data_IF_059597765219
#
_entry.id   IF_059597765219
#
_cell.length_a   1.000
_cell.length_b   1.000
_cell.length_c   1.000
_cell.angle_alpha   90.00
_cell.angle_beta   90.00
_cell.angle_gamma   90.00
#
_symmetry.space_group_name_H-M   'P 1'
#
loop_
_entity.id
_entity.type
_entity.pdbx_description
1 polymer ?
#
# COMPACT_ATOMS: atom_id res chain seq x y z
N UNK A 1 72.61 19.52 -36.09
CA UNK A 1 71.67 19.22 -35.27
C UNK A 1 71.27 18.52 -34.60
N UNK A 2 72.09 18.09 -33.62
CA UNK A 2 71.54 16.62 -33.01
C UNK A 2 70.52 16.60 -32.09
N UNK A 3 69.66 16.16 -33.06
CA UNK A 3 68.54 15.08 -31.97
C UNK A 3 68.73 14.27 -30.81
N UNK A 4 68.60 14.92 -29.63
CA UNK A 4 68.90 14.05 -28.48
C UNK A 4 67.31 13.34 -28.28
N UNK A 5 67.25 12.18 -28.84
CA UNK A 5 66.10 11.17 -28.73
C UNK A 5 65.30 11.10 -27.04
N UNK A 6 67.01 10.85 -26.35
CA UNK A 6 66.14 10.87 -24.95
C UNK A 6 65.57 11.88 -24.52
N UNK A 7 65.25 13.36 -25.10
CA UNK A 7 64.74 14.57 -24.35
C UNK A 7 62.97 14.14 -25.03
N UNK A 8 62.98 13.64 -26.41
CA UNK A 8 61.73 13.20 -27.01
C UNK A 8 60.83 12.18 -25.95
N UNK A 9 61.64 11.48 -25.93
CA UNK A 9 61.06 10.24 -25.04
C UNK A 9 60.28 10.54 -23.52
N UNK A 10 61.28 11.26 -22.86
CA UNK A 10 61.36 12.04 -21.74
C UNK A 10 59.56 12.84 -21.68
N UNK A 11 59.76 13.77 -22.71
CA UNK A 11 58.61 14.40 -23.20
C UNK A 11 57.33 13.80 -22.93
N UNK A 12 57.37 12.41 -24.02
CA UNK A 12 56.16 11.88 -23.99
C UNK A 12 55.51 10.65 -23.22
N UNK A 13 56.71 10.71 -21.92
CA UNK A 13 56.23 9.84 -20.97
C UNK A 13 55.87 10.78 -20.03
N UNK A 14 56.23 12.10 -19.70
CA UNK A 14 55.64 12.90 -18.79
C UNK A 14 54.20 13.88 -19.57
N UNK A 15 53.86 13.49 -20.73
CA UNK A 15 53.16 14.09 -21.24
C UNK A 15 51.89 12.67 -21.03
N UNK A 16 52.39 11.76 -20.74
CA UNK A 16 51.33 10.93 -20.98
C UNK A 16 51.20 10.52 -19.56
N UNK A 17 51.98 10.51 -18.49
CA UNK A 17 51.81 10.49 -17.14
C UNK A 17 50.72 11.82 -16.78
N UNK A 18 50.95 12.70 -17.08
CA UNK A 18 49.96 14.19 -16.88
C UNK A 18 48.44 14.05 -17.82
N UNK A 19 48.51 13.56 -18.55
CA UNK A 19 47.11 13.10 -19.23
C UNK A 19 46.42 11.97 -18.92
N UNK A 20 46.97 10.93 -18.29
CA UNK A 20 46.42 9.65 -17.01
C UNK A 20 45.99 10.49 -15.69
N UNK A 21 47.18 11.04 -15.22
CA UNK A 21 46.64 12.30 -14.07
C UNK A 21 45.42 12.60 -13.97
N UNK A 22 45.20 13.90 -15.10
CA UNK A 22 44.03 14.22 -15.58
C UNK A 22 42.79 13.76 -15.72
N UNK A 23 43.12 12.64 -16.49
CA UNK A 23 41.80 12.01 -17.01
C UNK A 23 41.12 11.21 -15.62
N UNK A 24 42.07 10.91 -14.55
CA UNK A 24 41.58 10.17 -13.27
C UNK A 24 41.22 11.18 -12.09
N UNK A 25 41.75 12.92 -12.33
CA UNK A 25 40.84 13.51 -11.48
C UNK A 25 39.64 13.30 -12.09
N UNK A 26 39.49 14.19 -13.26
CA UNK A 26 38.18 14.53 -14.02
C UNK A 26 37.02 13.03 -13.88
N UNK A 27 37.28 11.79 -13.74
CA UNK A 27 36.76 10.41 -13.54
C UNK A 27 36.39 10.92 -12.32
N UNK A 28 37.47 10.79 -11.35
CA UNK A 28 36.98 10.97 -9.75
C UNK A 28 35.97 12.47 -9.53
N UNK A 29 35.82 13.59 -10.44
CA UNK A 29 35.07 14.75 -10.03
C UNK A 29 33.50 14.27 -10.76
N UNK A 30 33.49 13.55 -12.05
CA UNK A 30 32.52 13.29 -12.51
C UNK A 30 31.72 12.05 -11.33
N UNK A 31 32.37 11.28 -11.13
CA UNK A 31 32.15 9.88 -10.39
C UNK A 31 30.86 10.92 -9.06
N UNK A 32 32.16 11.62 -8.33
CA UNK A 32 31.28 12.45 -6.94
C UNK A 32 30.09 12.96 -7.23
N UNK A 33 29.95 13.59 -8.59
CA UNK A 33 28.90 14.66 -9.08
C UNK A 33 27.38 13.57 -9.61
N UNK A 34 27.79 12.63 -9.98
CA UNK A 34 27.15 11.16 -10.52
C UNK A 34 26.55 11.06 -8.85
N UNK A 35 27.10 10.56 -7.93
CA UNK A 35 26.82 10.01 -6.65
C UNK A 35 25.54 10.88 -6.25
N UNK A 36 26.00 12.45 -5.75
CA UNK A 36 25.90 13.12 -4.86
C UNK A 36 24.12 13.33 -5.29
N UNK A 37 23.97 13.95 -7.26
CA UNK A 37 22.96 13.93 -7.54
C UNK A 37 21.56 12.72 -7.39
N UNK A 38 22.47 11.16 -7.33
CA UNK A 38 21.52 10.52 -6.95
C UNK A 38 21.07 10.24 -5.80
N UNK A 39 22.10 10.86 -4.56
CA UNK A 39 21.39 10.90 -3.17
C UNK A 39 20.75 11.85 -2.90
N UNK A 40 20.82 13.13 -3.61
CA UNK A 40 20.05 15.00 -3.38
C UNK A 40 18.80 13.97 -4.23
N UNK A 41 18.53 13.33 -5.24
CA UNK A 41 17.20 12.87 -5.57
C UNK A 41 16.08 12.07 -4.47
N UNK A 42 16.92 11.09 -4.15
CA UNK A 42 16.40 10.21 -2.92
C UNK A 42 15.78 11.30 -1.67
N UNK A 43 16.71 12.21 -1.49
CA UNK A 43 16.19 12.65 0.16
C UNK A 43 15.41 13.92 -0.40
N UNK A 44 14.97 14.45 -1.17
CA UNK A 44 14.35 15.01 -2.03
C UNK A 44 12.81 14.66 -1.97
N UNK A 45 13.21 13.27 -2.90
CA UNK A 45 11.70 12.52 -2.92
C UNK A 45 10.96 11.80 -1.47
N UNK A 46 12.15 11.87 -0.48
CA UNK A 46 11.21 11.41 0.57
C UNK A 46 10.44 12.45 1.43
N UNK A 47 11.20 13.74 1.73
CA UNK A 47 10.71 14.68 1.86
C UNK A 47 9.48 15.29 0.88
N UNK A 48 9.57 15.52 0.15
CA UNK A 48 8.17 16.01 -1.27
C UNK A 48 6.85 14.44 -0.95
N UNK A 49 7.29 13.39 -0.91
CA UNK A 49 6.38 12.57 -0.02
C UNK A 49 5.29 12.85 1.10
N UNK A 50 6.73 13.08 1.81
CA UNK A 50 5.93 13.38 3.43
C UNK A 50 5.01 14.77 3.02
N UNK A 51 5.82 15.78 2.60
CA UNK A 51 5.27 16.74 2.35
C UNK A 51 3.61 17.08 1.71
N UNK A 52 3.34 15.92 0.82
CA UNK A 52 2.41 15.76 -0.12
C UNK A 52 1.42 14.90 1.02
N UNK A 53 1.94 13.96 1.72
CA UNK A 53 0.91 12.78 2.72
C UNK A 53 0.21 14.49 4.05
N UNK A 54 0.79 14.96 4.21
CA UNK A 54 0.66 15.91 5.32
C UNK A 54 -0.33 16.90 4.56
N UNK A 55 -0.20 17.37 3.58
CA UNK A 55 -1.32 18.07 3.23
C UNK A 55 -2.47 17.78 2.66
N UNK A 56 -2.42 16.07 2.30
CA UNK A 56 -3.31 15.53 1.97
C UNK A 56 -3.95 15.05 3.41
N UNK A 57 -3.38 15.36 4.66
CA UNK A 57 -4.37 14.46 5.48
C UNK A 57 -4.73 15.97 6.45
N UNK A 58 -4.21 17.15 5.89
CA UNK A 58 -5.11 18.40 6.89
C UNK A 58 -5.98 18.62 5.67
N UNK A 59 -6.41 18.74 4.54
CA UNK A 59 -7.25 18.51 3.67
C UNK A 59 -8.57 17.61 4.02
N UNK A 60 -8.22 16.76 4.53
CA UNK A 60 -9.11 15.79 4.39
C UNK A 60 -9.06 15.60 6.21
N UNK A 61 -8.60 16.30 6.93
CA UNK A 61 -8.97 16.74 8.44
C UNK A 61 -9.96 17.86 8.38
N UNK A 62 -9.71 18.77 7.69
CA UNK A 62 -10.55 20.08 7.36
C UNK A 62 -11.79 19.64 7.27
N UNK A 63 -12.10 18.57 5.80
CA UNK A 63 -13.21 17.64 5.48
C UNK A 63 -13.88 17.29 6.83
N UNK A 64 -13.48 16.26 7.71
CA UNK A 64 -13.67 15.61 9.01
C UNK A 64 -14.21 16.34 9.61
N UNK A 65 -13.84 18.12 9.86
CA UNK A 65 -14.47 18.95 10.84
C UNK A 65 -15.95 19.34 10.28
N UNK A 66 -15.92 19.86 9.20
CA UNK A 66 -16.75 20.08 8.50
C UNK A 66 -18.10 18.71 8.81
N UNK A 67 -17.62 17.88 8.91
CA UNK A 67 -18.86 16.18 8.87
C UNK A 67 -19.15 16.33 10.20
N UNK A 68 -18.14 16.25 11.49
CA UNK A 68 -18.36 16.30 12.56
C UNK A 68 -19.27 17.36 13.28
N UNK A 69 -20.58 17.28 13.02
CA UNK A 69 -21.64 18.24 13.30
C UNK A 69 -21.61 18.78 14.90
N UNK A 70 -21.45 17.58 15.71
CA UNK A 70 -21.49 17.25 17.25
C UNK A 70 -20.32 17.53 17.69
N UNK A 71 -18.92 17.82 16.96
CA UNK A 71 -17.30 18.17 17.82
C UNK A 71 -17.28 17.17 18.45
N UNK A 72 -17.42 16.08 18.17
CA UNK A 72 -17.20 14.81 19.16
C UNK A 72 -16.21 14.47 18.60
N UNK A 73 -15.63 14.34 17.46
CA UNK A 73 -13.98 14.08 17.35
C UNK A 73 -14.31 12.59 16.53
N UNK A 74 -15.54 11.85 16.65
CA UNK A 74 -15.81 10.64 15.75
C UNK A 74 -17.16 11.35 14.41
N UNK A 75 -17.17 10.52 13.22
CA UNK A 75 -18.35 10.37 12.45
C UNK A 75 -19.69 9.08 13.11
N UNK A 76 -20.37 9.97 13.20
CA UNK A 76 -21.39 8.76 13.72
C UNK A 76 -22.21 8.23 11.91
N UNK A 77 -22.47 7.38 11.85
CA UNK A 77 -23.67 7.20 10.29
C UNK A 77 -24.65 8.19 10.04
N UNK A 78 -25.28 8.54 10.85
CA UNK A 78 -26.34 9.61 10.50
C UNK A 78 -25.49 11.38 9.73
N UNK A 79 -24.21 11.59 10.79
CA UNK A 79 -24.00 12.77 10.49
C UNK A 79 -23.59 12.66 9.22
N UNK A 80 -22.46 11.31 8.58
CA UNK A 80 -21.92 11.27 7.34
C UNK A 80 -23.38 10.91 6.53
N UNK A 81 -24.62 10.38 6.27
CA UNK A 81 -25.36 10.18 5.40
C UNK A 81 -26.18 11.43 5.52
N UNK A 82 -26.13 12.59 6.46
CA UNK A 82 -27.04 13.75 5.99
C UNK A 82 -25.76 14.55 5.47
N UNK A 83 -24.26 14.47 5.45
CA UNK A 83 -23.33 15.22 4.86
C UNK A 83 -23.16 14.55 3.10
N UNK A 84 -23.35 13.84 3.19
CA UNK A 84 -23.47 13.07 1.32
C UNK A 84 -24.87 13.64 0.74
N UNK A 85 -26.00 14.04 1.68
CA UNK A 85 -27.25 15.00 0.87
C UNK A 85 -26.56 16.59 0.41
N UNK A 86 -25.61 16.95 1.10
CA UNK A 86 -25.05 18.13 1.24
C UNK A 86 -24.32 18.08 -0.19
N UNK A 87 -24.64 19.14 -1.37
CA UNK A 87 -24.01 19.60 -2.75
C UNK A 87 -22.60 19.64 -2.31
N UNK A 88 -22.07 20.22 -1.35
CA UNK A 88 -20.81 20.93 -0.68
C UNK A 88 -19.73 19.67 -0.68
N UNK A 89 -20.51 19.13 0.20
CA UNK A 89 -19.42 17.61 0.74
C UNK A 89 -19.24 16.67 -0.59
N UNK A 90 -20.02 16.47 -1.10
CA UNK A 90 -20.38 15.59 -2.01
C UNK A 90 -19.23 16.33 -3.26
N UNK A 91 -19.07 17.58 -3.57
CA UNK A 91 -18.51 18.25 -4.49
C UNK A 91 -16.67 18.21 -3.84
N UNK A 92 -16.93 18.52 -3.06
CA UNK A 92 -15.04 18.17 -2.31
C UNK A 92 -14.74 16.69 -2.31
N UNK A 93 -15.52 15.61 -2.05
CA UNK A 93 -15.23 14.40 -2.26
C UNK A 93 -14.71 14.03 -3.97
N UNK A 94 -15.76 14.67 -4.45
CA UNK A 94 -15.10 14.45 -6.12
C UNK A 94 -13.86 15.50 -6.47
N UNK A 95 -13.47 16.45 -5.92
CA UNK A 95 -12.02 16.98 -5.90
C UNK A 95 -10.61 16.48 -5.60
N UNK A 96 -11.43 15.54 -4.46
CA UNK A 96 -10.64 14.28 -3.59
C UNK A 96 -10.52 12.88 -4.53
N UNK A 97 -11.28 13.15 -5.29
CA UNK A 97 -11.21 12.05 -6.16
C UNK A 97 -11.89 10.66 -5.50
N UNK A 98 -12.97 10.72 -5.10
CA UNK A 98 -13.82 10.13 -4.00
C UNK A 98 -15.35 10.15 -4.62
N UNK A 99 -15.84 8.91 -5.01
CA UNK A 99 -16.92 8.61 -5.39
C UNK A 99 -17.80 8.54 -4.17
N UNK A 100 -19.25 9.65 -3.88
CA UNK A 100 -19.81 9.56 -2.82
C UNK A 100 -20.59 8.44 -2.44
N UNK A 101 -20.51 7.40 -3.45
CA UNK A 101 -21.81 6.38 -3.64
C UNK A 101 -20.50 4.85 -2.64
N UNK A 102 -19.56 4.58 -3.86
CA UNK A 102 -18.88 4.06 -3.15
C UNK A 102 -18.26 3.96 -1.81
N UNK A 103 -17.95 5.35 -1.02
CA UNK A 103 -17.57 5.56 0.20
C UNK A 103 -19.44 5.22 1.18
N UNK A 104 -20.31 5.36 0.56
CA UNK A 104 -20.94 4.65 1.50
C UNK A 104 -21.21 2.86 1.61
N UNK A 105 -20.88 2.96 0.62
CA UNK A 105 -20.80 1.16 0.08
C UNK A 105 -19.62 0.75 1.85
N UNK A 106 -18.24 1.19 1.47
CA UNK A 106 -17.29 0.72 2.29
C UNK A 106 -17.73 0.90 4.19
N UNK A 107 -18.23 2.17 3.73
CA UNK A 107 -18.82 2.30 4.80
C UNK A 107 -18.38 1.32 6.38
N UNK A 108 -19.40 0.50 6.19
CA UNK A 108 -18.91 -0.82 7.00
C UNK A 108 -17.43 -1.43 7.38
N UNK A 109 -16.53 -0.99 6.34
CA UNK A 109 -14.96 -1.57 6.08
C UNK A 109 -14.12 -0.73 6.47
N UNK A 110 -14.49 1.15 6.67
CA UNK A 110 -13.94 2.31 7.28
C UNK A 110 -14.21 2.09 8.87
N UNK A 111 -15.48 1.90 9.42
CA UNK A 111 -15.33 2.03 10.69
C UNK A 111 -15.34 0.79 11.25
N UNK A 112 -14.72 1.19 12.98
CA UNK A 112 -14.67 -0.60 13.76
C UNK A 112 -15.89 -1.11 14.02
N UNK A 113 -16.06 -1.87 14.68
CA UNK A 113 -17.17 -2.57 14.92
C UNK A 113 -17.91 -1.36 16.19
N UNK A 114 -17.69 -0.41 16.78
CA UNK A 114 -18.31 0.21 17.29
C UNK A 114 -19.02 1.04 16.45
N UNK A 115 -19.79 1.32 15.11
CA UNK A 115 -20.26 2.08 14.21
C UNK A 115 -19.69 3.58 14.54
N UNK A 116 -18.66 3.64 14.71
CA UNK A 116 -17.84 5.40 14.46
C UNK A 116 -16.88 5.12 13.87
N UNK A 117 -16.89 6.67 13.07
CA UNK A 117 -15.28 6.72 12.33
C UNK A 117 -14.30 7.86 12.92
N UNK A 118 -12.97 7.39 13.55
CA UNK A 118 -12.43 8.33 13.81
C UNK A 118 -11.36 9.01 12.89
N UNK A 119 -11.20 10.38 13.02
CA UNK A 119 -10.35 11.09 12.06
C UNK A 119 -9.11 10.11 11.58
N UNK A 120 -8.77 9.41 11.95
CA UNK A 120 -7.40 8.86 11.55
C UNK A 120 -8.06 7.75 10.59
N UNK A 121 -9.65 6.84 11.19
CA UNK A 121 -9.80 5.90 9.86
C UNK A 121 -10.38 6.58 8.81
N UNK A 122 -11.30 7.47 9.10
CA UNK A 122 -11.46 8.46 7.62
C UNK A 122 -10.31 8.66 6.93
N UNK A 123 -9.45 9.28 7.32
CA UNK A 123 -8.02 9.93 6.91
C UNK A 123 -7.39 8.93 6.09
N UNK A 124 -7.44 7.56 6.49
CA UNK A 124 -6.75 5.86 6.17
C UNK A 124 -7.81 5.47 5.13
N UNK A 125 -8.87 5.44 5.45
CA UNK A 125 -10.23 4.91 4.39
C UNK A 125 -10.00 6.10 3.02
N UNK A 126 -10.22 7.29 3.33
CA UNK A 126 -10.01 7.97 1.74
C UNK A 126 -8.99 7.72 1.30
N UNK A 127 -7.73 7.55 1.83
CA UNK A 127 -6.52 6.99 1.41
C UNK A 127 -6.17 5.86 0.68
N UNK A 128 -7.19 4.93 1.16
CA UNK A 128 -6.83 3.70 0.23
C UNK A 128 -7.99 3.43 -0.50
N UNK A 129 -9.11 4.30 -0.76
CA UNK A 129 -10.43 4.18 -1.89
C UNK A 129 -9.27 5.10 -3.19
N UNK A 130 -9.20 6.15 -2.77
CA UNK A 130 -7.96 7.04 -3.95
C UNK A 130 -7.00 6.53 -4.73
N UNK A 131 -6.28 5.48 -3.52
CA UNK A 131 -5.13 4.50 -4.26
C UNK A 131 -5.49 3.63 -5.44
N UNK A 132 -4.55 3.46 -5.85
CA UNK A 132 -4.43 1.87 -6.96
C UNK A 132 -3.92 1.18 -6.13
N UNK A 133 -4.26 -0.49 -5.83
CA UNK A 133 -4.09 -0.98 -4.77
C UNK A 133 -2.65 -2.28 -5.55
N UNK A 134 -1.88 -1.83 -4.62
CA UNK A 134 -0.59 -1.93 -4.99
C UNK A 134 -0.14 -3.57 -5.31
N UNK A 135 1.37 -4.12 -5.94
CA UNK A 135 1.21 -5.64 -6.53
C UNK A 135 1.38 -5.83 -4.95
N UNK A 136 1.46 -5.67 -3.86
CA UNK A 136 1.82 -6.28 -2.68
C UNK A 136 0.26 -6.16 -1.84
N UNK A 137 -0.61 -5.41 -2.16
CA UNK A 137 -2.37 -5.73 -1.99
C UNK A 137 -3.22 -7.05 -2.91
N UNK A 138 -2.41 -6.97 -3.54
CA UNK A 138 -3.32 -7.84 -4.89
C UNK A 138 -2.40 -9.09 -4.51
N UNK A 139 -1.30 -9.04 -4.22
CA UNK A 139 -0.55 -10.79 -3.48
C UNK A 139 -1.06 -11.18 -2.15
N UNK A 140 -1.66 -10.13 -0.90
CA UNK A 140 -2.04 -10.62 0.49
C UNK A 140 -3.97 -11.30 -0.01
N UNK A 141 -4.16 -10.51 -0.76
CA UNK A 141 -5.87 -10.84 -1.65
C UNK A 141 -5.74 -12.20 -2.48
N UNK A 142 -4.74 -12.82 -3.27
CA UNK A 142 -4.49 -14.11 -3.67
C UNK A 142 -4.17 -15.38 -2.11
N UNK A 143 -3.24 -14.60 -1.24
CA UNK A 143 -3.00 -15.20 -0.21
C UNK A 143 -4.15 -15.68 0.83
N UNK A 144 -5.21 -14.65 0.95
CA UNK A 144 -6.32 -14.79 1.35
C UNK A 144 -7.28 -16.34 0.41
N UNK A 145 -7.71 -15.65 -0.69
CA UNK A 145 -8.32 -16.24 -1.92
C UNK A 145 -7.60 -17.99 -1.58
N UNK A 146 -6.25 -18.34 -1.61
CA UNK A 146 -5.97 -19.88 -1.29
C UNK A 146 -6.21 -20.22 -0.12
N UNK A 147 -6.37 -19.16 0.68
CA UNK A 147 -6.21 -20.07 2.44
C UNK A 147 -7.90 -20.50 2.56
N UNK A 148 -8.58 -19.17 1.88
CA UNK A 148 -10.32 -19.60 1.52
C UNK A 148 -10.39 -20.97 0.85
N UNK A 149 -9.62 -21.23 0.13
CA UNK A 149 -10.04 -22.40 -0.90
C UNK A 149 -9.49 -23.69 -0.23
N UNK A 150 -8.57 -23.88 0.77
CA UNK A 150 -8.35 -24.62 1.55
C UNK A 150 -9.62 -24.76 3.01
N UNK A 151 -9.57 -23.92 3.49
CA UNK A 151 -11.11 -23.85 3.80
C UNK A 151 -12.09 -24.69 3.68
N UNK A 152 -12.87 -24.43 2.16
CA UNK A 152 -14.00 -24.70 1.41
C UNK A 152 -13.59 -26.35 1.38
N UNK A 153 -12.56 -26.33 1.03
CA UNK A 153 -11.75 -27.88 0.84
C UNK A 153 -12.24 -28.70 1.74
N UNK A 154 -12.04 -28.36 2.80
CA UNK A 154 -12.10 -28.93 4.25
C UNK A 154 -13.48 -29.08 4.43
N UNK A 155 -14.01 -28.10 5.08
CA UNK A 155 -15.91 -28.18 4.63
C UNK A 155 -16.98 -29.05 3.85
N UNK A 156 -16.20 -29.20 2.47
CA UNK A 156 -16.69 -30.05 1.55
C UNK A 156 -16.14 -31.55 1.99
N UNK A 157 -15.14 -31.57 2.31
CA UNK A 157 -14.47 -32.96 2.96
C UNK A 157 -15.53 -33.50 4.08
N UNK A 158 -16.13 -32.51 4.76
CA UNK A 158 -16.48 -32.39 6.09
C UNK A 158 -18.00 -33.19 6.31
N UNK A 159 -18.70 -32.55 4.41
CA UNK A 159 -19.99 -32.43 4.29
C UNK A 159 -19.94 -34.16 3.95
N UNK A 160 -19.31 -34.05 2.84
CA UNK A 160 -19.31 -35.75 2.27
C UNK A 160 -19.48 -36.50 3.25
N UNK A 161 -18.31 -36.61 4.39
CA UNK A 161 -18.61 -37.62 5.52
C UNK A 161 -20.07 -37.78 6.36
N UNK A 162 -20.54 -36.64 6.36
CA UNK A 162 -21.92 -36.69 7.11
C UNK A 162 -22.79 -37.14 5.78
N UNK A 163 -22.86 -36.47 4.77
CA UNK A 163 -23.95 -37.67 3.59
C UNK A 163 -23.19 -39.31 4.05
N UNK A 164 -22.14 -39.63 3.79
CA UNK A 164 -22.12 -41.00 3.94
C UNK A 164 -22.60 -41.98 5.41
N UNK A 165 -22.32 -40.53 6.47
CA UNK A 165 -22.96 -41.59 7.51
C UNK A 165 -24.39 -41.43 7.41
N UNK A 166 -25.08 -40.61 7.07
CA UNK A 166 -26.72 -40.37 6.95
C UNK A 166 -27.11 -41.42 5.92
N UNK A 167 -26.14 -42.21 4.55
CA UNK A 167 -26.65 -42.64 4.18
C UNK A 167 -26.45 -44.65 4.52
N UNK A 168 -25.37 -44.56 5.17
CA UNK A 168 -25.00 -45.47 6.00
C UNK A 168 -26.33 -45.64 7.46
N UNK A 169 -26.92 -44.75 8.04
CA UNK A 169 -28.13 -44.93 8.99
C UNK A 169 -29.30 -44.97 8.42
N UNK A 170 -29.78 -44.44 7.02
CA UNK A 170 -30.93 -44.47 6.05
C UNK A 170 -31.30 -46.12 5.93
N UNK A 171 -29.73 -47.06 5.37
CA UNK A 171 -29.63 -48.29 5.06
C UNK A 171 -30.25 -49.19 6.10
N UNK A 172 -30.18 -48.47 7.23
CA UNK A 172 -30.27 -49.56 8.57
C UNK A 172 -28.79 -50.30 8.85
N UNK A 173 -28.21 -50.21 8.53
CA UNK A 173 -26.83 -50.30 8.70
C UNK A 173 -25.84 -49.87 9.86
N UNK A 174 -26.63 -50.11 11.14
CA UNK A 174 -25.89 -49.09 12.49
C UNK A 174 -24.56 -49.64 12.20
N UNK A 175 -23.23 -48.76 12.19
CA UNK A 175 -22.28 -49.20 12.47
C UNK A 175 -21.85 -49.49 14.29
N UNK A 176 -21.67 -50.64 14.30
CA UNK A 176 -21.48 -51.62 15.69
C UNK A 176 -21.01 -50.25 17.14
N UNK A 177 -20.64 -49.38 16.60
CA UNK A 177 -19.97 -48.45 17.78
C UNK A 177 -20.86 -47.81 18.86
N UNK A 178 -21.97 -47.76 18.70
CA UNK A 178 -23.07 -47.18 20.14
C UNK A 178 -23.79 -48.15 20.68
N UNK A 179 -23.19 -49.49 20.68
CA UNK A 179 -23.41 -50.98 21.75
C UNK A 179 -22.40 -51.04 22.89
N UNK A 180 -21.26 -49.91 23.22
CA UNK A 180 -19.47 -50.26 23.79
C UNK A 180 -19.84 -49.15 25.24
N UNK A 181 -20.81 -48.66 25.33
CA UNK A 181 -21.02 -48.08 26.70
C UNK A 181 -21.89 -47.83 27.30
N UNK A 182 -22.39 -49.05 28.10
CA UNK A 182 -23.31 -49.26 29.26
C UNK A 182 -22.60 -50.06 30.30
#
# INVERSE_FOLDING_TARGET
MVQQPMIEWLFLIFISIAYFVLMNLITAVIVEHAFSIAKEDDEHHAIEVERNRAREAAELGDLFTELDTDGSGELSREEFEEALRGRRVVHKLALLDVDAHELQEVWHMLAKGDGSLSVEEFIMGMRKMRGEAQSKDVLLCLNHLRRLETKVDRIMAAIDGIDELVGQLTEGKLPAVALGCM
#
